data_IF_913088680901
#
_entry.id   IF_913088680901
#
_cell.length_a   1.000
_cell.length_b   1.000
_cell.length_c   1.000
_cell.angle_alpha   90.00
_cell.angle_beta   90.00
_cell.angle_gamma   90.00
#
_symmetry.space_group_name_H-M   'P 1'
#
loop_
_entity.id
_entity.type
_entity.pdbx_description
1 polymer ?
#
# COMPACT_ATOMS: atom_id res chain seq x y z
N UNK A 1 2.71 6.43 9.61
CA UNK A 1 3.17 4.97 8.76
C UNK A 1 4.82 4.72 8.54
N UNK A 2 5.32 3.94 8.78
CA UNK A 2 6.83 4.16 8.50
C UNK A 2 7.36 3.12 7.31
N UNK A 3 7.74 3.07 6.42
CA UNK A 3 8.56 2.56 5.26
C UNK A 3 9.66 1.76 5.86
N UNK A 4 9.59 0.07 5.09
CA UNK A 4 10.54 -0.45 5.10
C UNK A 4 10.43 -1.37 3.79
N UNK A 5 11.68 -2.22 3.59
CA UNK A 5 12.31 -3.05 2.56
C UNK A 5 10.94 -4.00 2.07
N UNK A 6 9.74 -4.33 3.09
CA UNK A 6 8.89 -5.30 3.26
C UNK A 6 7.54 -4.28 2.58
N UNK A 7 7.44 -3.09 2.80
CA UNK A 7 6.26 -1.87 1.90
C UNK A 7 6.30 -0.47 3.50
N UNK A 8 5.18 -0.35 3.47
CA UNK A 8 4.52 1.05 4.38
C UNK A 8 3.42 1.01 5.16
N UNK A 9 4.03 0.47 6.85
CA UNK A 9 3.16 -0.37 7.14
C UNK A 9 2.60 1.08 8.67
N UNK A 10 1.79 0.69 9.45
CA UNK A 10 0.98 1.22 10.45
C UNK A 10 1.46 0.27 11.49
N UNK A 11 0.46 0.41 12.74
CA UNK A 11 0.71 -0.48 14.01
C UNK A 11 -0.24 -1.80 13.29
N UNK A 12 -1.35 -1.54 13.32
CA UNK A 12 -2.38 -2.57 12.20
C UNK A 12 -2.06 -3.37 11.43
N UNK A 13 -1.51 -2.88 10.06
CA UNK A 13 -1.10 -3.40 8.93
C UNK A 13 0.47 -4.36 9.43
N UNK A 14 1.31 -3.66 10.25
CA UNK A 14 2.77 -4.65 10.53
C UNK A 14 2.17 -5.51 11.39
N UNK A 15 1.54 -5.70 12.36
CA UNK A 15 0.72 -6.86 13.55
C UNK A 15 0.38 -7.87 12.19
N UNK A 16 -0.71 -7.39 11.27
CA UNK A 16 -1.22 -8.22 10.11
C UNK A 16 -0.36 -9.28 9.55
N UNK A 17 1.03 -8.39 8.90
CA UNK A 17 1.78 -8.90 8.08
C UNK A 17 2.86 -9.66 9.23
N UNK A 18 2.97 -9.40 10.42
CA UNK A 18 3.83 -10.60 11.46
C UNK A 18 3.05 -11.53 11.87
N UNK A 19 1.44 -11.62 11.97
CA UNK A 19 0.03 -13.00 12.03
C UNK A 19 0.42 -13.40 10.44
N UNK A 20 0.94 -13.16 9.74
CA UNK A 20 0.59 -13.89 8.33
C UNK A 20 2.15 -14.85 8.25
N UNK A 21 3.02 -13.92 8.78
CA UNK A 21 4.41 -14.57 8.89
C UNK A 21 4.61 -15.89 9.84
N UNK A 22 4.19 -15.50 10.96
CA UNK A 22 4.00 -16.45 12.18
C UNK A 22 3.35 -17.81 11.70
N UNK A 23 2.32 -17.57 11.25
CA UNK A 23 1.46 -18.66 10.68
C UNK A 23 2.27 -19.71 9.78
N UNK A 24 3.01 -18.93 8.56
CA UNK A 24 3.65 -19.33 7.56
C UNK A 24 5.01 -20.33 7.91
N UNK A 25 6.20 -19.63 9.24
CA UNK A 25 6.80 -20.01 9.90
C UNK A 25 6.18 -21.36 10.85
N UNK A 26 5.61 -20.80 11.37
CA UNK A 26 5.14 -22.09 12.81
C UNK A 26 3.96 -23.09 12.60
N UNK A 27 3.42 -22.38 11.58
CA UNK A 27 1.69 -23.26 11.11
C UNK A 27 0.52 -23.80 12.10
N UNK A 28 0.83 -24.75 12.23
CA UNK A 28 -0.67 -25.39 13.91
C UNK A 28 -0.07 -24.81 15.06
N UNK A 29 1.16 -24.62 15.04
CA UNK A 29 1.53 -24.76 15.87
C UNK A 29 1.30 -23.18 17.03
N UNK A 30 1.41 -22.37 16.18
CA UNK A 30 1.25 -21.06 16.38
C UNK A 30 -0.26 -20.66 16.42
N UNK A 31 -0.81 -19.64 17.76
CA UNK A 31 -2.07 -19.38 18.01
C UNK A 31 -2.12 -17.93 18.07
N UNK A 32 -3.02 -17.16 17.28
CA UNK A 32 -2.82 -15.68 17.65
C UNK A 32 -4.36 -15.61 18.70
N UNK A 33 -3.80 -14.47 18.82
CA UNK A 33 -4.16 -14.25 20.01
C UNK A 33 -5.34 -12.43 20.44
N UNK A 34 -6.10 -12.16 19.76
CA UNK A 34 -6.88 -10.92 19.47
C UNK A 34 -6.83 -10.44 20.68
N UNK A 35 -6.45 -8.85 20.23
CA UNK A 35 -7.27 -8.22 21.43
C UNK A 35 -8.47 -7.76 21.75
N UNK A 36 -9.04 -8.56 22.37
CA UNK A 36 -10.22 -8.34 23.40
C UNK A 36 -10.29 -9.10 24.64
N UNK A 37 -10.71 -8.90 25.70
CA UNK A 37 -10.80 -6.87 25.73
C UNK A 37 -9.36 -6.10 25.47
N UNK A 38 -7.67 -6.45 25.84
CA UNK A 38 -7.19 -6.29 25.34
C UNK A 38 -5.91 -7.16 25.04
N UNK A 39 -4.56 -6.30 24.81
CA UNK A 39 -3.42 -7.33 24.71
C UNK A 39 -2.98 -8.02 26.23
N UNK A 40 -2.91 -8.88 26.63
CA UNK A 40 -2.13 -9.22 27.82
C UNK A 40 -0.63 -9.46 27.90
N UNK A 41 -0.09 -8.28 26.73
CA UNK A 41 1.69 -8.60 26.57
C UNK A 41 1.89 -9.26 25.76
N UNK A 42 0.81 -9.96 24.90
CA UNK A 42 0.75 -10.90 23.40
C UNK A 42 -0.22 -11.07 22.86
N UNK A 43 0.24 -11.10 21.71
CA UNK A 43 -0.66 -11.12 20.33
C UNK A 43 -0.76 -12.45 19.87
N UNK A 44 0.20 -13.15 20.41
CA UNK A 44 0.63 -14.66 19.81
C UNK A 44 1.23 -15.73 19.91
N UNK A 45 0.99 -16.75 20.33
CA UNK A 45 1.98 -17.85 21.17
C UNK A 45 2.09 -19.21 20.37
N UNK A 46 3.52 -19.88 20.32
CA UNK A 46 3.39 -21.40 20.40
C UNK A 46 3.05 -22.43 21.19
N UNK A 47 2.88 -23.58 20.96
CA UNK A 47 2.97 -24.50 21.68
C UNK A 47 3.70 -25.15 22.25
N UNK A 48 5.56 -24.41 21.84
CA UNK A 48 6.78 -24.62 22.24
C UNK A 48 7.06 -23.78 23.05
N UNK A 49 6.51 -22.43 23.69
CA UNK A 49 6.72 -21.96 24.54
C UNK A 49 6.91 -20.12 23.57
N UNK A 50 6.63 -20.53 22.52
CA UNK A 50 6.92 -18.89 21.86
C UNK A 50 5.83 -18.05 22.19
N UNK A 51 5.88 -16.63 22.88
CA UNK A 51 5.07 -15.80 22.73
C UNK A 51 5.34 -14.59 22.01
N UNK A 52 4.59 -13.45 21.31
CA UNK A 52 4.94 -12.61 20.41
C UNK A 52 4.57 -11.31 20.95
N UNK A 53 4.91 -10.49 20.53
CA UNK A 53 4.59 -9.15 20.55
C UNK A 53 4.92 -8.17 19.65
N UNK A 54 4.37 -7.56 19.01
CA UNK A 54 4.09 -6.65 17.72
C UNK A 54 4.80 -5.22 18.05
N UNK A 55 4.92 -4.53 17.72
CA UNK A 55 5.05 -3.15 17.84
C UNK A 55 5.52 -2.47 16.25
N UNK A 56 5.02 -1.32 15.58
CA UNK A 56 5.76 -0.60 14.96
C UNK A 56 5.17 0.77 14.77
N UNK A 57 6.39 1.34 15.42
CA UNK A 57 6.17 2.86 15.55
C UNK A 57 5.37 3.43 14.49
N UNK A 58 4.64 4.65 15.43
CA UNK A 58 3.24 5.63 14.86
C UNK A 58 4.17 6.07 13.19
N UNK A 59 5.05 7.09 13.46
CA UNK A 59 5.79 8.10 12.50
C UNK A 59 7.29 7.53 12.85
N UNK A 60 8.67 8.17 11.58
CA UNK A 60 9.67 8.19 11.52
C UNK A 60 10.43 9.08 12.90
N UNK A 61 10.81 8.19 13.98
CA UNK A 61 11.17 9.04 15.04
C UNK A 61 12.56 9.23 15.22
N UNK A 62 13.57 10.12 15.93
CA UNK A 62 15.25 10.06 16.49
C UNK A 62 15.59 8.94 16.50
N UNK A 63 16.36 8.88 16.75
CA UNK A 63 17.42 7.56 17.08
C UNK A 63 16.62 7.50 18.90
N UNK A 64 16.79 8.04 19.88
CA UNK A 64 16.54 8.54 20.82
C UNK A 64 14.90 8.40 21.09
N UNK A 65 14.22 9.02 20.50
CA UNK A 65 12.77 9.00 20.46
C UNK A 65 12.32 7.34 20.27
N UNK A 66 12.84 7.02 19.37
CA UNK A 66 13.02 5.35 18.86
C UNK A 66 13.34 4.44 20.03
N UNK A 67 14.21 4.55 20.97
CA UNK A 67 14.95 3.75 21.70
C UNK A 67 14.09 3.63 22.88
N UNK A 68 13.39 5.18 23.83
CA UNK A 68 12.43 5.51 24.39
C UNK A 68 11.11 4.68 24.56
N UNK A 69 10.60 4.81 23.02
CA UNK A 69 9.34 4.39 22.96
C UNK A 69 9.43 3.12 22.62
N UNK A 70 10.43 2.07 22.06
CA UNK A 70 10.60 0.96 22.39
C UNK A 70 10.77 -0.03 23.65
N UNK A 71 11.98 0.51 24.54
CA UNK A 71 12.35 0.39 25.54
C UNK A 71 11.03 0.26 26.69
N UNK A 72 10.07 1.44 26.30
CA UNK A 72 8.82 1.96 27.59
C UNK A 72 7.74 0.59 27.05
N UNK A 73 7.51 0.11 25.79
CA UNK A 73 6.78 -0.51 25.23
C UNK A 73 7.08 -2.24 25.76
N UNK A 74 8.81 -2.24 25.74
CA UNK A 74 8.84 -3.78 26.43
C UNK A 74 8.55 -3.86 28.10
N UNK A 75 8.94 -2.15 28.55
CA UNK A 75 9.09 -2.43 30.19
C UNK A 75 7.20 -2.54 30.19
N UNK A 76 6.40 -2.21 29.61
CA UNK A 76 4.99 -1.96 29.92
C UNK A 76 4.33 -3.37 29.78
N UNK A 77 4.75 -4.42 28.25
CA UNK A 77 4.21 -5.39 27.96
C UNK A 77 4.55 -6.58 28.79
N UNK A 78 6.12 -6.61 29.06
CA UNK A 78 6.31 -7.79 29.95
C UNK A 78 5.95 -7.28 31.24
N UNK A 79 5.87 -6.65 32.04
CA UNK A 79 4.92 -6.24 32.80
C UNK A 79 3.44 -6.70 33.08
N UNK A 80 2.69 -6.84 31.85
CA UNK A 80 1.61 -7.28 31.62
C UNK A 80 1.33 -8.82 31.55
N UNK A 81 2.58 -9.49 31.81
CA UNK A 81 2.71 -10.87 32.14
C UNK A 81 2.47 -11.32 33.53
N UNK A 82 2.76 -10.09 34.34
CA UNK A 82 2.45 -10.31 35.89
C UNK A 82 1.20 -9.99 36.00
N UNK A 83 0.38 -8.84 35.54
CA UNK A 83 -0.81 -8.38 35.94
C UNK A 83 -2.02 -9.54 35.63
N UNK A 84 -1.52 -9.74 34.34
CA UNK A 84 -2.49 -10.86 33.30
C UNK A 84 -2.33 -12.48 33.40
N UNK A 85 -1.68 -12.80 34.83
CA UNK A 85 -0.92 -14.19 34.47
C UNK A 85 -1.97 -15.22 34.46
N UNK A 86 -2.79 -15.53 35.31
CA UNK A 86 -4.11 -16.03 34.92
C UNK A 86 -4.65 -15.88 33.49
N UNK A 87 -5.13 -15.11 33.03
CA UNK A 87 -5.64 -14.77 32.61
C UNK A 87 -5.04 -15.51 30.68
N UNK A 88 -3.94 -15.22 31.05
CA UNK A 88 -2.95 -15.96 30.21
C UNK A 88 -3.06 -17.42 29.91
N UNK A 89 -2.91 -17.71 31.45
CA UNK A 89 -2.78 -18.80 31.54
C UNK A 89 -3.92 -20.25 31.12
N UNK A 90 -5.21 -19.14 31.40
CA UNK A 90 -6.61 -19.91 31.19
C UNK A 90 -6.54 -20.02 29.19
N UNK A 91 -5.75 -19.40 28.82
CA UNK A 91 -5.89 -19.16 27.01
C UNK A 91 -4.74 -20.13 26.30
N UNK A 92 -3.40 -20.34 27.12
CA UNK A 92 -2.56 -21.20 26.90
C UNK A 92 -2.44 -22.49 27.36
N UNK A 93 -3.17 -22.68 28.36
CA UNK A 93 -3.09 -24.20 28.82
C UNK A 93 -1.88 -24.57 29.46
N UNK A 94 -1.78 -25.33 29.23
CA UNK A 94 -0.35 -26.29 29.81
C UNK A 94 1.01 -25.12 29.70
N UNK A 95 1.25 -24.87 28.03
CA UNK A 95 1.71 -24.15 27.82
C UNK A 95 2.55 -23.15 28.96
N UNK A 96 4.23 -23.57 28.90
CA UNK A 96 4.46 -22.53 29.48
C UNK A 96 5.40 -21.75 28.77
N UNK A 97 5.45 -20.22 28.89
CA UNK A 97 6.39 -19.31 27.42
C UNK A 97 7.70 -19.38 27.99
N UNK A 98 8.69 -19.69 27.39
CA UNK A 98 9.91 -19.47 26.97
C UNK A 98 11.13 -18.92 27.15
N UNK A 99 10.18 -17.82 26.35
CA UNK A 99 10.28 -16.96 25.04
C UNK A 99 9.92 -15.60 24.85
N UNK A 100 9.95 -14.59 24.91
CA UNK A 100 9.06 -13.57 24.58
C UNK A 100 9.76 -12.78 23.65
N UNK A 101 9.06 -12.84 22.31
CA UNK A 101 9.44 -12.07 20.68
C UNK A 101 8.72 -10.94 20.72
N UNK A 102 9.37 -9.68 20.75
CA UNK A 102 9.24 -7.94 20.67
C UNK A 102 9.85 -8.75 19.31
N UNK A 103 8.85 -8.08 18.19
CA UNK A 103 8.83 -7.97 16.62
C UNK A 103 8.79 -6.40 16.34
N UNK A 104 9.55 -5.91 15.91
CA UNK A 104 9.33 -4.34 15.48
C UNK A 104 10.16 -4.03 13.79
N UNK A 105 10.09 -2.82 13.31
CA UNK A 105 10.45 -3.22 12.19
C UNK A 105 11.99 -2.59 11.82
N UNK A 106 12.88 -1.89 13.17
CA UNK A 106 13.74 -1.83 13.57
C UNK A 106 13.96 -1.85 14.02
N UNK A 107 15.74 -2.69 14.93
CA UNK A 107 16.26 -2.10 16.27
C UNK A 107 17.44 -0.97 16.25
N UNK A 108 17.34 -0.07 16.37
CA UNK A 108 18.64 0.62 16.03
C UNK A 108 19.23 1.41 17.15
N UNK A 109 19.12 0.81 18.31
CA UNK A 109 20.26 1.17 19.69
C UNK A 109 20.63 -0.62 20.33
N UNK A 110 21.11 -0.69 20.90
CA UNK A 110 22.06 -2.14 21.46
C UNK A 110 21.31 -1.73 22.97
N UNK A 111 21.86 -0.83 23.62
CA UNK A 111 21.34 -0.61 25.11
C UNK A 111 20.15 -0.97 24.76
N UNK A 112 18.67 -1.63 24.09
CA UNK A 112 17.63 -2.47 24.25
C UNK A 112 17.61 -3.82 24.58
N UNK A 113 19.16 -4.39 24.12
CA UNK A 113 19.52 -5.69 24.80
C UNK A 113 19.81 -5.83 26.10
N UNK A 114 20.68 -4.73 26.16
CA UNK A 114 20.58 -4.50 27.81
C UNK A 114 19.52 -4.33 28.37
N UNK A 115 18.43 -3.64 28.27
CA UNK A 115 16.89 -3.53 28.59
C UNK A 115 16.49 -4.67 28.91
N UNK A 116 16.34 -5.47 27.81
CA UNK A 116 15.31 -6.64 27.85
C UNK A 116 16.12 -7.67 28.76
N UNK A 117 17.52 -7.84 28.79
CA UNK A 117 18.39 -8.60 29.97
C UNK A 117 17.49 -7.94 31.10
N UNK A 118 17.55 -7.11 31.67
CA UNK A 118 17.04 -6.89 32.42
C UNK A 118 15.33 -6.78 32.92
N UNK A 119 14.93 -7.09 32.15
CA UNK A 119 13.49 -6.90 32.29
C UNK A 119 13.05 -8.73 32.13
N UNK A 120 13.80 -10.02 31.73
CA UNK A 120 13.88 -11.13 31.56
C UNK A 120 14.41 -11.46 33.74
N UNK A 121 15.41 -11.14 33.78
CA UNK A 121 15.50 -11.27 35.77
C UNK A 121 14.31 -10.75 36.42
N UNK A 122 14.22 -9.70 35.80
CA UNK A 122 12.31 -9.12 36.71
C UNK A 122 11.70 -10.09 36.60
N UNK A 123 11.00 -10.48 35.23
CA UNK A 123 10.50 -11.61 35.21
C UNK A 123 10.33 -13.01 35.94
N UNK A 124 11.81 -13.64 35.71
CA UNK A 124 12.09 -14.74 36.23
C UNK A 124 11.80 -14.28 38.07
N UNK A 125 11.94 -13.35 38.52
CA UNK A 125 11.88 -13.06 39.73
C UNK A 125 10.42 -13.10 40.17
N UNK A 126 9.52 -13.03 39.27
CA UNK A 126 7.89 -12.91 39.79
C UNK A 126 7.20 -14.58 40.27
N UNK A 127 8.46 -15.61 39.91
CA UNK A 127 7.92 -16.78 39.62
C UNK A 127 6.47 -17.44 39.25
N UNK A 128 6.57 -16.44 37.63
CA UNK A 128 4.55 -16.83 37.05
C UNK A 128 4.80 -18.39 36.89
N UNK A 129 3.78 -18.90 37.03
CA UNK A 129 3.48 -20.74 36.49
C UNK A 129 3.25 -20.36 34.97
N UNK A 130 3.24 -19.47 34.59
CA UNK A 130 3.02 -19.22 33.14
C UNK A 130 4.50 -19.46 32.33
N UNK A 131 5.62 -18.65 32.90
CA UNK A 131 7.21 -18.73 32.54
C UNK A 131 7.59 -19.98 33.14
N UNK A 132 8.91 -20.48 32.21
CA UNK A 132 9.55 -21.06 32.35
C UNK A 132 10.76 -20.47 33.22
N UNK A 133 11.56 -21.31 33.82
CA UNK A 133 12.83 -21.42 34.71
C UNK A 133 14.06 -20.19 33.78
N UNK A 134 13.86 -20.60 32.47
CA UNK A 134 14.68 -19.99 31.48
C UNK A 134 14.51 -19.32 30.56
N UNK A 135 13.31 -18.39 31.39
CA UNK A 135 12.64 -17.24 30.40
C UNK A 135 13.25 -16.21 29.67
N UNK A 136 13.21 -15.84 28.68
CA UNK A 136 14.47 -14.91 27.91
C UNK A 136 13.09 -14.26 27.35
N UNK A 137 13.89 -12.77 26.67
CA UNK A 137 13.21 -11.63 25.58
C UNK A 137 14.40 -11.92 24.40
N UNK A 138 13.48 -12.02 23.49
CA UNK A 138 14.51 -11.58 22.03
C UNK A 138 13.92 -10.83 21.07
N UNK A 139 14.93 -10.15 21.28
CA UNK A 139 14.66 -8.71 19.85
C UNK A 139 14.85 -8.93 18.66
N UNK A 140 13.20 -9.07 17.82
CA UNK A 140 13.49 -9.52 16.09
C UNK A 140 13.01 -7.83 15.46
N UNK A 141 13.91 -7.79 14.45
CA UNK A 141 13.84 -7.39 13.31
C UNK A 141 13.35 -7.65 12.15
N UNK A 142 12.68 -6.48 10.86
CA UNK A 142 11.97 -6.91 10.55
C UNK A 142 13.12 -8.00 9.40
N UNK A 143 14.17 -7.86 9.36
CA UNK A 143 15.14 -8.64 8.80
C UNK A 143 14.80 -10.18 9.22
N UNK A 144 14.81 -10.50 9.96
CA UNK A 144 14.57 -11.87 10.69
C UNK A 144 13.42 -12.84 10.12
N UNK A 145 12.25 -11.84 9.72
CA UNK A 145 11.24 -12.58 9.14
C UNK A 145 11.31 -12.10 7.34
N UNK A 146 12.17 -11.78 6.78
CA UNK A 146 12.49 -11.28 5.85
C UNK A 146 11.80 -12.76 4.38
N UNK A 147 12.22 -14.23 4.78
CA UNK A 147 11.80 -14.58 4.10
C UNK A 147 10.24 -15.09 4.31
N UNK A 148 9.81 -14.93 5.36
CA UNK A 148 7.82 -15.23 5.67
C UNK A 148 7.32 -13.82 4.94
N UNK A 149 7.97 -12.56 5.09
CA UNK A 149 7.70 -11.32 4.60
C UNK A 149 7.58 -11.29 3.05
N UNK A 150 8.37 -11.69 2.57
CA UNK A 150 8.53 -12.34 0.68
C UNK A 150 7.53 -13.09 0.47
N UNK A 151 7.17 -14.38 1.33
CA UNK A 151 6.62 -15.13 0.90
C UNK A 151 5.06 -14.89 1.08
N UNK A 152 4.94 -13.86 2.23
CA UNK A 152 3.33 -13.53 2.14
C UNK A 152 3.05 -12.21 1.18
N UNK A 153 4.15 -11.37 0.84
CA UNK A 153 3.74 -10.66 -0.08
C UNK A 153 3.47 -11.37 -1.54
N UNK A 154 4.12 -12.35 -1.99
CA UNK A 154 3.79 -13.07 -3.07
C UNK A 154 2.17 -13.56 -2.66
N UNK A 155 2.34 -14.31 -1.44
CA UNK A 155 0.85 -15.24 -1.55
C UNK A 155 -0.50 -13.94 -1.53
N UNK A 156 -0.17 -12.91 -1.47
CA UNK A 156 -1.22 -11.76 -1.47
C UNK A 156 -0.94 -11.54 -2.60
N UNK A 157 -0.71 -11.95 -3.88
CA UNK A 157 -0.60 -11.81 -5.37
C UNK A 157 0.28 -10.46 -5.57
N UNK A 158 1.02 -10.00 -4.50
CA UNK A 158 2.10 -8.52 -5.40
C UNK A 158 3.11 -9.33 -5.80
N UNK A 159 2.49 -8.71 -7.41
CA UNK A 159 3.15 -9.18 -8.71
C UNK A 159 4.94 -8.69 -8.61
N UNK A 160 5.72 -9.32 -8.88
CA UNK A 160 7.18 -8.78 -8.50
C UNK A 160 7.35 -7.49 -10.01
N UNK A 161 8.07 -6.46 -9.01
CA UNK A 161 7.77 -5.03 -9.77
C UNK A 161 9.61 -4.78 -10.45
N UNK A 162 9.47 -5.47 -11.65
CA UNK A 162 10.79 -5.01 -12.40
C UNK A 162 10.75 -3.82 -13.13
N UNK A 163 12.07 -2.83 -12.58
CA UNK A 163 12.06 -1.65 -13.04
C UNK A 163 11.74 -0.63 -12.53
N UNK A 164 12.65 0.63 -12.68
CA UNK A 164 12.41 1.71 -11.77
C UNK A 164 11.13 2.32 -11.18
N UNK A 165 10.96 3.13 -10.14
CA UNK A 165 9.82 3.46 -9.63
C UNK A 165 9.54 4.76 -10.74
N UNK A 166 7.87 4.62 -11.28
CA UNK A 166 7.42 5.78 -12.17
C UNK A 166 7.57 7.06 -11.65
N UNK A 167 8.05 7.88 -12.04
CA UNK A 167 7.94 9.56 -11.46
C UNK A 167 6.70 9.82 -11.17
N UNK A 168 5.63 10.27 -10.62
CA UNK A 168 4.67 11.11 -10.45
C UNK A 168 4.35 12.02 -11.59
N UNK A 169 5.04 12.78 -11.75
CA UNK A 169 5.30 13.71 -12.80
C UNK A 169 4.94 13.07 -14.30
N UNK A 170 5.49 11.78 -14.27
CA UNK A 170 4.93 11.28 -16.29
C UNK A 170 3.86 10.86 -15.94
N UNK A 171 3.68 10.03 -14.92
CA UNK A 171 2.01 9.58 -15.42
C UNK A 171 0.91 10.75 -14.78
N UNK A 172 0.95 11.80 -14.47
CA UNK A 172 0.43 13.33 -13.61
C UNK A 172 1.04 14.53 -14.25
N UNK A 173 1.06 14.89 -15.44
CA UNK A 173 1.85 16.09 -15.66
C UNK A 173 0.99 17.02 -14.71
N UNK A 174 1.28 18.37 -14.68
CA UNK A 174 0.73 19.58 -14.48
C UNK A 174 0.20 19.67 -15.49
N UNK A 175 -1.32 20.20 -15.16
CA UNK A 175 -2.15 20.68 -16.20
C UNK A 175 -1.99 22.34 -16.75
N UNK A 176 -1.60 22.47 -17.98
CA UNK A 176 -1.76 23.80 -18.44
C UNK A 176 -2.70 24.90 -17.96
N UNK A 177 -2.54 26.24 -17.34
CA UNK A 177 -3.09 26.91 -17.64
C UNK A 177 -4.53 27.39 -18.27
N UNK A 178 -4.41 27.07 -19.55
CA UNK A 178 -5.29 27.03 -20.63
C UNK A 178 -5.55 25.48 -21.26
N UNK A 179 -5.82 24.65 -20.47
CA UNK A 179 -6.27 23.44 -21.22
C UNK A 179 -7.27 23.26 -21.73
N UNK A 180 -8.30 24.12 -21.37
CA UNK A 180 -9.14 24.06 -22.04
C UNK A 180 -9.61 24.93 -23.35
N UNK A 181 -8.36 25.20 -23.70
CA UNK A 181 -7.91 25.25 -25.05
C UNK A 181 -7.41 24.32 -26.03
N UNK A 182 -6.58 23.51 -25.35
CA UNK A 182 -6.46 22.34 -25.55
C UNK A 182 -7.34 20.61 -25.85
N UNK A 183 -8.19 21.40 -24.48
CA UNK A 183 -9.55 20.49 -24.88
C UNK A 183 -10.21 20.60 -26.15
N UNK A 184 -10.62 21.52 -26.24
CA UNK A 184 -11.30 22.27 -27.32
C UNK A 184 -10.83 21.87 -29.11
N UNK A 185 -9.37 22.21 -28.80
CA UNK A 185 -8.61 21.85 -29.70
C UNK A 185 -8.77 20.35 -30.99
N UNK A 186 -8.88 19.47 -29.60
CA UNK A 186 -8.55 18.11 -29.86
C UNK A 186 -9.83 17.42 -30.08
N UNK A 187 -10.64 18.15 -29.24
CA UNK A 187 -12.17 17.71 -29.58
C UNK A 187 -12.60 18.12 -30.94
N UNK A 188 -12.12 19.53 -31.14
CA UNK A 188 -12.67 19.80 -32.78
C UNK A 188 -12.49 18.64 -33.40
N UNK A 189 -10.82 18.55 -33.54
CA UNK A 189 -10.48 17.09 -34.40
C UNK A 189 -11.37 15.92 -34.81
N UNK A 190 -11.40 15.50 -33.40
CA UNK A 190 -12.22 14.11 -33.43
C UNK A 190 -13.75 14.15 -33.71
N UNK A 191 -14.21 15.44 -33.71
CA UNK A 191 -15.35 15.25 -34.66
C UNK A 191 -15.60 16.22 -35.67
N UNK A 192 -14.03 16.07 -36.08
CA UNK A 192 -14.17 17.06 -37.49
C UNK A 192 -14.78 15.86 -38.57
N UNK A 193 -15.73 14.71 -38.52
CA UNK A 193 -16.78 14.22 -39.48
C UNK A 193 -18.11 15.04 -39.35
N UNK A 194 -18.14 15.52 -38.50
CA UNK A 194 -19.11 16.06 -38.39
C UNK A 194 -19.21 18.05 -38.33
N UNK A 195 -17.99 18.11 -38.78
CA UNK A 195 -17.95 19.68 -39.21
C UNK A 195 -19.48 20.37 -40.10
N UNK A 196 -19.82 19.40 -41.02
CA UNK A 196 -20.73 20.19 -42.01
C UNK A 196 -22.00 20.56 -41.14
N UNK A 197 -22.07 19.80 -39.69
CA UNK A 197 -23.51 19.96 -39.38
C UNK A 197 -23.57 21.20 -38.95
N UNK A 198 -24.96 21.91 -39.15
CA UNK A 198 -25.41 23.01 -38.52
C UNK A 198 -25.35 23.25 -37.42
N UNK A 199 -25.53 22.18 -36.49
CA UNK A 199 -25.35 21.98 -34.81
C UNK A 199 -24.02 21.96 -34.57
N UNK A 200 -23.19 21.79 -35.43
CA UNK A 200 -21.37 21.59 -34.77
C UNK A 200 -20.60 22.09 -34.05
N UNK A 201 -20.91 23.46 -33.92
CA UNK A 201 -20.26 24.26 -32.62
C UNK A 201 -21.11 24.06 -31.57
N UNK A 202 -21.91 24.06 -31.01
CA UNK A 202 -23.04 24.04 -29.67
C UNK A 202 -22.42 22.36 -29.50
N UNK A 203 -22.87 21.31 -30.52
CA UNK A 203 -22.08 19.93 -29.79
C UNK A 203 -21.02 19.92 -29.58
N UNK A 204 -20.11 20.63 -30.25
CA UNK A 204 -18.58 20.91 -29.91
C UNK A 204 -18.02 21.52 -28.60
N UNK A 205 -19.42 22.33 -28.09
CA UNK A 205 -18.96 23.01 -26.60
C UNK A 205 -19.69 21.92 -25.30
N UNK A 206 -20.90 21.39 -25.92
CA UNK A 206 -21.26 20.14 -25.14
C UNK A 206 -20.63 19.59 -24.63
N UNK A 207 -19.45 19.20 -25.65
CA UNK A 207 -18.79 17.99 -25.30
C UNK A 207 -17.56 18.18 -25.24
N UNK A 208 -17.22 19.69 -25.14
CA UNK A 208 -15.88 19.46 -24.34
C UNK A 208 -16.26 20.21 -23.10
N UNK A 209 -17.41 20.98 -22.34
CA UNK A 209 -18.18 20.60 -21.04
C UNK A 209 -17.87 19.21 -19.91
N UNK A 210 -18.20 18.26 -21.25
CA UNK A 210 -18.46 17.00 -20.68
C UNK A 210 -16.62 16.51 -20.23
N UNK A 211 -16.14 16.89 -21.37
CA UNK A 211 -14.49 16.62 -21.10
C UNK A 211 -13.69 17.23 -19.91
N UNK A 212 -14.18 18.21 -19.61
CA UNK A 212 -13.76 19.26 -19.07
C UNK A 212 -14.20 18.56 -17.27
N UNK A 213 -15.63 18.44 -17.11
CA UNK A 213 -15.68 17.65 -16.20
C UNK A 213 -15.17 16.33 -15.80
N UNK A 214 -14.58 15.48 -16.89
CA UNK A 214 -14.10 14.43 -15.81
C UNK A 214 -12.93 14.62 -15.98
N UNK A 215 -12.22 15.73 -16.77
CA UNK A 215 -10.73 16.20 -16.06
C UNK A 215 -10.68 16.61 -14.72
N UNK A 216 -11.95 17.30 -13.69
CA UNK A 216 -11.71 17.84 -13.18
C UNK A 216 -11.86 16.96 -12.29
N UNK A 217 -12.65 16.22 -12.59
CA UNK A 217 -13.28 14.82 -11.32
C UNK A 217 -11.87 13.70 -11.16
N UNK A 218 -10.91 13.85 -12.20
CA UNK A 218 -10.04 12.72 -12.24
C UNK A 218 -8.85 13.00 -10.96
N UNK A 219 -8.79 14.11 -11.00
CA UNK A 219 -7.97 14.45 -9.49
C UNK A 219 -8.30 14.32 -7.87
N UNK A 220 -10.02 14.48 -8.35
CA UNK A 220 -10.70 13.80 -6.90
C UNK A 220 -10.19 12.65 -6.88
N UNK A 221 -10.66 11.66 -7.77
CA UNK A 221 -11.01 10.51 -7.81
C UNK A 221 -9.60 9.66 -7.17
N UNK A 222 -8.56 10.09 -8.22
CA UNK A 222 -7.01 10.40 -7.71
C UNK A 222 -6.95 10.10 -6.14
N UNK A 223 -6.82 11.37 -5.80
CA UNK A 223 -6.96 11.79 -4.61
C UNK A 223 -7.37 10.63 -3.57
N UNK A 224 -8.65 10.19 -3.88
CA UNK A 224 -9.52 9.27 -3.12
C UNK A 224 -8.96 8.13 -2.75
N UNK A 225 -8.35 7.43 -4.03
CA UNK A 225 -7.25 6.31 -3.78
C UNK A 225 -6.27 6.28 -3.39
N UNK A 226 -5.32 7.95 -3.52
CA UNK A 226 -4.29 7.44 -2.69
C UNK A 226 -4.70 7.71 -0.61
N UNK A 227 -5.48 8.34 -0.87
CA UNK A 227 -6.04 8.48 0.79
C UNK A 227 -6.37 7.18 1.38
N UNK A 228 -7.15 6.49 0.33
CA UNK A 228 -8.07 5.05 1.05
C UNK A 228 -6.85 3.64 0.95
N UNK A 229 -6.16 3.96 -0.34
CA UNK A 229 -5.12 2.44 -0.54
C UNK A 229 -3.99 3.11 -1.16
N UNK A 230 -3.12 3.94 -0.61
CA UNK A 230 -1.34 4.09 -0.95
C UNK A 230 -0.91 3.62 -2.02
N UNK A 231 -1.25 1.99 -1.60
CA UNK A 231 -1.02 0.59 -2.35
C UNK A 231 -1.39 0.48 -3.66
N UNK A 232 -2.61 0.95 -4.00
CA UNK A 232 -3.35 0.50 -4.89
C UNK A 232 -2.86 1.91 -5.59
N UNK A 233 -2.58 3.68 -5.32
CA UNK A 233 -2.47 4.42 -5.86
C UNK A 233 -1.57 4.14 -6.39
N UNK A 234 0.01 3.73 -5.71
CA UNK A 234 1.11 3.46 -6.29
C UNK A 234 1.19 2.50 -7.57
N UNK A 235 0.56 1.51 -7.87
CA UNK A 235 0.33 0.50 -8.61
C UNK A 235 -0.99 1.25 -10.02
N UNK A 236 -1.58 2.20 -9.68
CA UNK A 236 -2.22 2.73 -10.53
C UNK A 236 -1.18 3.90 -11.04
N UNK A 237 -0.92 4.53 -10.34
CA UNK A 237 0.19 6.24 -11.12
C UNK A 237 1.43 4.78 -12.15
N UNK A 238 1.62 3.61 -11.82
CA UNK A 238 2.66 3.15 -12.51
C UNK A 238 2.31 2.32 -13.71
N UNK A 239 0.89 2.37 -13.74
CA UNK A 239 -0.03 1.75 -15.01
C UNK A 239 0.16 2.99 -15.89
N UNK A 240 -0.55 3.64 -15.42
CA UNK A 240 -0.83 5.02 -16.17
C UNK A 240 0.41 5.58 -17.06
N UNK A 241 1.84 5.80 -16.12
CA UNK A 241 2.86 6.53 -16.25
C UNK A 241 3.97 5.53 -17.38
N UNK A 242 3.60 4.03 -17.31
CA UNK A 242 3.93 3.39 -18.48
C UNK A 242 3.38 3.06 -19.36
N UNK A 243 2.00 3.36 -19.30
CA UNK A 243 1.22 3.41 -20.56
C UNK A 243 1.42 4.43 -21.29
N UNK A 244 1.79 6.00 -20.68
CA UNK A 244 1.93 7.11 -21.25
C UNK A 244 2.86 7.09 -22.11
N UNK A 245 4.05 6.38 -22.08
CA UNK A 245 5.25 6.59 -22.31
C UNK A 245 5.07 5.85 -23.90
N UNK A 246 4.82 4.24 -23.81
CA UNK A 246 4.39 3.60 -24.91
C UNK A 246 3.31 4.57 -25.83
N UNK A 247 2.12 5.59 -25.40
CA UNK A 247 1.60 6.28 -26.37
C UNK A 247 2.52 7.19 -27.13
N UNK A 248 3.48 7.60 -26.32
CA UNK A 248 4.40 8.51 -27.21
C UNK A 248 4.92 7.84 -28.32
N UNK A 249 5.01 6.66 -28.53
CA UNK A 249 5.42 5.74 -30.12
C UNK A 249 3.98 5.94 -30.90
N UNK A 250 3.15 5.44 -30.41
CA UNK A 250 1.59 5.47 -30.62
C UNK A 250 1.30 6.59 -31.88
N UNK A 251 1.75 7.75 -31.21
CA UNK A 251 1.36 8.98 -32.11
C UNK A 251 2.16 8.90 -33.56
N UNK A 252 2.89 8.29 -33.73
CA UNK A 252 3.92 8.26 -35.18
C UNK A 252 3.15 7.31 -35.78
N UNK A 253 2.37 6.07 -35.61
CA UNK A 253 2.30 5.03 -36.48
C UNK A 253 0.66 4.41 -36.38
N UNK A 254 0.04 5.31 -35.90
CA UNK A 254 -1.75 5.64 -35.71
C UNK A 254 -2.35 6.03 -37.61
N UNK A 255 -3.09 5.54 -37.64
CA UNK A 255 -3.73 5.92 -39.20
C UNK A 255 -4.74 5.85 -39.25
N UNK A 256 -5.45 6.06 -38.20
CA UNK A 256 -6.84 6.30 -37.98
C UNK A 256 -7.39 7.63 -37.29
N UNK A 257 -8.79 7.98 -37.24
CA UNK A 257 -9.54 8.98 -36.81
C UNK A 257 -8.68 8.99 -35.67
N UNK A 258 -8.22 10.30 -35.26
CA UNK A 258 -8.63 10.89 -33.95
C UNK A 258 -9.63 10.13 -32.61
N UNK A 259 -10.61 10.20 -33.03
CA UNK A 259 -11.37 9.60 -32.09
C UNK A 259 -11.19 8.21 -31.95
N UNK A 260 -11.35 7.12 -33.09
CA UNK A 260 -10.95 6.23 -32.93
C UNK A 260 -9.73 5.68 -31.92
N UNK A 261 -8.36 6.48 -31.97
CA UNK A 261 -7.02 6.30 -30.97
C UNK A 261 -7.55 6.41 -29.79
N UNK A 262 -8.24 7.25 -29.63
CA UNK A 262 -8.45 7.81 -28.27
C UNK A 262 -9.66 7.07 -27.31
N UNK A 263 -10.83 6.10 -28.10
CA UNK A 263 -11.08 4.92 -27.84
C UNK A 263 -10.47 3.81 -27.76
N UNK A 264 -9.58 3.72 -28.37
CA UNK A 264 -8.46 2.55 -28.43
C UNK A 264 -7.43 2.53 -26.98
N UNK A 265 -7.10 4.00 -27.33
CA UNK A 265 -6.66 4.04 -25.52
C UNK A 265 -7.03 3.83 -24.51
N UNK A 266 -8.72 4.45 -24.68
CA UNK A 266 -8.88 4.46 -23.16
C UNK A 266 -9.42 2.86 -23.04
N UNK A 267 -9.44 1.79 -23.95
CA UNK A 267 -9.99 0.55 -23.76
C UNK A 267 -8.49 -0.23 -23.14
N UNK A 268 -7.77 0.04 -24.05
CA UNK A 268 -6.07 -0.39 -23.60
C UNK A 268 -5.97 -0.17 -21.77
N UNK A 269 -6.33 1.29 -21.88
CA UNK A 269 -5.74 1.71 -20.35
C UNK A 269 -6.78 0.75 -19.16
N UNK A 270 -7.94 0.96 -19.77
CA UNK A 270 -9.47 0.11 -19.24
C UNK A 270 -8.93 -1.42 -18.78
N UNK A 271 -8.49 -2.24 -20.04
CA UNK A 271 -7.81 -3.64 -19.57
C UNK A 271 -6.74 -3.70 -18.73
N UNK A 272 -5.98 -2.79 -19.17
CA UNK A 272 -4.66 -3.07 -17.82
C UNK A 272 -5.07 -2.79 -16.61
N UNK A 273 -5.64 -1.89 -16.31
CA UNK A 273 -6.25 -1.26 -14.82
C UNK A 273 -6.74 -2.79 -14.11
N UNK A 274 -7.76 -3.04 -14.94
CA UNK A 274 -8.64 -4.42 -15.12
C UNK A 274 -7.87 -5.21 -14.00
N UNK A 275 -7.16 -5.87 -15.11
CA UNK A 275 -6.05 -6.95 -15.16
C UNK A 275 -5.17 -7.22 -13.74
N UNK A 276 -4.39 -5.75 -13.43
CA UNK A 276 -3.57 -5.53 -12.92
C UNK A 276 -4.17 -5.22 -11.10
N UNK A 277 -5.48 -4.65 -11.42
CA UNK A 277 -5.86 -4.15 -10.03
C UNK A 277 -7.25 -5.14 -9.83
N UNK A 278 -7.09 -6.69 -10.82
CA UNK A 278 -8.38 -7.47 -10.49
C UNK A 278 -8.09 -7.78 -8.71
N UNK A 279 -9.28 -7.84 -8.04
CA UNK A 279 -9.84 -7.95 -6.94
C UNK A 279 -9.20 -6.65 -5.81
N UNK A 280 -8.96 -5.67 -6.26
CA UNK A 280 -8.64 -4.35 -5.63
C UNK A 280 -10.17 -3.70 -6.18
N UNK A 281 -10.10 -3.52 -7.12
CA UNK A 281 -11.03 -2.00 -8.10
C UNK A 281 -11.86 -3.57 -8.61
N UNK A 282 -13.14 -3.06 -8.62
CA UNK A 282 -14.19 -3.33 -9.43
C UNK A 282 -14.06 -2.91 -11.21
N UNK A 283 -14.47 -3.91 -12.26
CA UNK A 283 -14.54 -3.32 -13.58
C UNK A 283 -14.96 -2.38 -13.91
N UNK A 284 -16.27 -1.85 -13.69
CA UNK A 284 -16.61 -0.27 -13.19
C UNK A 284 -15.81 0.74 -12.46
N UNK A 285 -15.03 0.36 -11.84
CA UNK A 285 -14.41 1.65 -11.31
C UNK A 285 -12.79 1.66 -12.17
N UNK A 286 -12.30 0.79 -12.57
CA UNK A 286 -11.45 0.66 -13.86
C UNK A 286 -11.41 0.81 -15.16
N UNK A 287 -12.55 0.84 -15.89
CA UNK A 287 -13.05 1.62 -16.44
C UNK A 287 -13.28 3.08 -16.24
N UNK A 288 -14.37 3.89 -16.04
CA UNK A 288 -14.29 4.92 -15.47
C UNK A 288 -13.46 5.57 -14.56
N UNK A 289 -12.21 5.12 -13.99
CA UNK A 289 -11.10 5.62 -14.09
C UNK A 289 -10.03 6.22 -15.12
N UNK A 290 -10.01 4.46 -16.06
CA UNK A 290 -9.75 4.95 -17.00
C UNK A 290 -10.03 6.30 -18.13
N UNK A 291 -11.30 6.67 -18.37
CA UNK A 291 -11.91 7.41 -19.01
C UNK A 291 -12.00 8.46 -18.09
N UNK A 292 -11.19 8.95 -17.00
CA UNK A 292 -10.97 9.80 -16.43
C UNK A 292 -9.91 10.28 -16.70
N UNK A 293 -8.42 9.39 -16.99
CA UNK A 293 -7.40 9.54 -17.44
C UNK A 293 -6.67 10.09 -18.49
N UNK A 294 -8.03 9.66 -19.47
CA UNK A 294 -7.72 10.12 -21.07
C UNK A 294 -8.05 11.61 -20.81
N UNK A 295 -9.67 11.85 -20.41
CA UNK A 295 -9.78 13.39 -20.33
C UNK A 295 -8.70 13.87 -19.79
N UNK A 296 -7.94 13.61 -18.72
CA UNK A 296 -6.89 14.02 -18.34
C UNK A 296 -5.74 14.70 -19.47
N UNK A 297 -5.41 13.15 -19.89
CA UNK A 297 -4.59 13.48 -20.83
C UNK A 297 -4.97 14.46 -22.03
N UNK A 298 -5.97 14.02 -22.63
CA UNK A 298 -6.61 15.64 -23.37
C UNK A 298 -5.95 16.47 -22.93
N UNK A 299 -6.15 17.10 -21.53
CA UNK A 299 -6.01 18.69 -20.99
C UNK A 299 -4.49 18.94 -20.88
N UNK A 300 -3.91 17.65 -20.69
CA UNK A 300 -2.65 18.11 -20.43
C UNK A 300 -1.06 17.29 -21.62
N UNK A 301 -2.06 17.14 -22.84
CA UNK A 301 -0.74 17.09 -23.90
C UNK A 301 -0.21 15.63 -24.21
N UNK A 302 -0.81 14.70 -23.39
CA UNK A 302 -0.03 13.24 -23.17
C UNK A 302 -0.98 12.74 -24.40
N UNK A 303 -1.93 12.63 -24.88
CA UNK A 303 -2.77 12.26 -26.39
C UNK A 303 -2.69 13.84 -27.24
N UNK A 304 -2.21 13.85 -27.94
CA UNK A 304 -2.40 14.28 -29.12
C UNK A 304 -1.80 13.98 -30.91
N UNK A 305 -2.86 14.89 -31.89
CA UNK A 305 -2.92 14.34 -32.63
C UNK A 305 -2.25 15.66 -33.69
N UNK A 306 -1.21 15.88 -34.57
CA UNK A 306 -1.01 16.86 -35.92
C UNK A 306 -2.40 16.65 -36.89
N UNK A 307 -2.97 17.77 -37.46
CA UNK A 307 -3.41 18.29 -38.47
C UNK A 307 -2.05 17.20 -39.76
N UNK A 308 -3.10 16.57 -40.74
CA UNK A 308 -2.08 15.98 -41.63
C UNK A 308 -1.68 16.99 -42.82
N UNK A 309 -0.25 17.25 -42.69
CA UNK A 309 0.19 18.42 -43.38
C UNK A 309 -0.47 18.53 -44.72
N UNK A 310 -0.78 19.69 -45.16
CA UNK A 310 -1.66 20.04 -46.32
C UNK A 310 -0.28 19.66 -47.72
#
# INVERSE_FOLDING_TARGET
>A
MIQTDFGTFDGTSWERLCQSAFKLKYGPSYQHMPASPGDFGIEGWTKDGLAFQCYCPERHYTQEELYDNIRDKITRDVGKLKSYAQQIADRIGSTRIRNWLFVTPTINDNELHKHARKKEQDARKWELTILTEDFNISLLDADYYSSEFEQCRRNAGTALQLGPAVEKSIALPEAPEEYDKLIARKNRMRLKSRQASPTFEAELLDFNRIVQGKFLRCDHHLATIERTSPQAFAQVIRIIGLYADEMQELKYFWTGEPNELVEAVKAELGNRLEKELGGVVSLSDARTLADLVVARWLAVCQLDFSEPAQ
#
